data_IF_231430806459
#
_entry.id   IF_231430806459
#
_cell.length_a   1.000
_cell.length_b   1.000
_cell.length_c   1.000
_cell.angle_alpha   90.00
_cell.angle_beta   90.00
_cell.angle_gamma   90.00
#
_symmetry.space_group_name_H-M   'P 1'
#
loop_
_entity.id
_entity.type
_entity.pdbx_description
1 polymer ?
#
# COMPACT_ATOMS: atom_id res chain seq x y z
N UNK A 1 -29.56 -21.68 11.55
CA UNK A 1 -28.89 -20.66 10.24
C UNK A 1 -28.15 -21.73 8.83
N UNK A 2 -28.74 -20.99 8.62
CA UNK A 2 -28.18 -21.61 6.99
C UNK A 2 -26.96 -20.64 6.01
N UNK A 3 -25.78 -21.44 6.25
CA UNK A 3 -24.17 -20.13 6.15
C UNK A 3 -24.47 -20.16 4.47
N UNK A 4 -23.84 -19.09 3.67
CA UNK A 4 -23.48 -18.83 2.39
C UNK A 4 -22.56 -19.99 2.16
N UNK A 5 -21.98 -21.02 2.92
CA UNK A 5 -21.31 -22.30 2.24
C UNK A 5 -22.00 -23.29 2.09
N UNK A 6 -23.34 -23.43 3.09
CA UNK A 6 -24.06 -24.73 2.71
C UNK A 6 -25.06 -24.01 1.74
N UNK A 7 -25.47 -22.80 1.16
CA UNK A 7 -26.07 -22.60 0.07
C UNK A 7 -25.54 -22.77 -1.03
N UNK A 8 -24.26 -22.25 -1.17
CA UNK A 8 -23.24 -22.38 -2.11
C UNK A 8 -23.24 -24.20 -2.51
N UNK A 9 -22.79 -25.09 -1.76
CA UNK A 9 -23.04 -26.22 -1.53
C UNK A 9 -23.78 -27.12 -2.00
N UNK A 10 -24.90 -26.77 -1.66
CA UNK A 10 -26.42 -27.32 -2.45
C UNK A 10 -27.05 -26.70 -3.55
N UNK A 11 -26.56 -25.65 -4.26
CA UNK A 11 -26.33 -25.36 -5.44
C UNK A 11 -25.72 -25.89 -6.41
N UNK A 12 -24.50 -26.11 -5.71
CA UNK A 12 -23.29 -26.68 -6.76
C UNK A 12 -23.65 -28.04 -6.85
N UNK A 13 -23.76 -28.92 -6.36
CA UNK A 13 -24.28 -30.13 -5.84
C UNK A 13 -25.65 -30.38 -6.71
N UNK A 14 -26.48 -29.48 -6.67
CA UNK A 14 -27.89 -29.42 -7.51
C UNK A 14 -27.97 -29.42 -9.26
N UNK A 15 -26.62 -28.51 -9.36
CA UNK A 15 -26.15 -28.51 -10.59
C UNK A 15 -25.48 -29.56 -10.88
N UNK A 16 -24.47 -30.38 -10.50
CA UNK A 16 -24.02 -31.38 -10.71
C UNK A 16 -24.87 -32.94 -10.87
N UNK A 17 -26.37 -33.02 -9.97
CA UNK A 17 -27.06 -34.02 -10.54
C UNK A 17 -27.84 -33.74 -12.05
N UNK A 18 -27.92 -32.86 -12.39
CA UNK A 18 -28.66 -32.05 -13.80
C UNK A 18 -27.29 -32.08 -15.04
N UNK A 19 -25.98 -32.12 -14.48
CA UNK A 19 -25.03 -31.38 -15.75
C UNK A 19 -23.67 -32.02 -14.53
N UNK A 20 -23.79 -33.44 -15.50
CA UNK A 20 -22.36 -34.26 -15.08
C UNK A 20 -21.21 -33.45 -15.41
N UNK A 21 -20.03 -33.40 -14.14
CA UNK A 21 -18.88 -32.39 -14.78
C UNK A 21 -18.78 -30.97 -13.69
N UNK A 22 -20.02 -30.74 -13.83
CA UNK A 22 -19.88 -29.36 -12.96
C UNK A 22 -18.94 -28.70 -12.15
N UNK A 23 -19.24 -29.70 -11.09
CA UNK A 23 -17.72 -29.33 -10.07
C UNK A 23 -16.55 -29.33 -10.69
N UNK A 24 -15.70 -30.44 -11.48
CA UNK A 24 -14.89 -30.58 -12.22
C UNK A 24 -14.11 -29.50 -12.96
N UNK A 25 -15.44 -28.63 -13.92
CA UNK A 25 -15.67 -27.61 -15.00
C UNK A 25 -15.39 -26.13 -14.06
N UNK A 26 -16.37 -25.95 -12.92
CA UNK A 26 -15.83 -25.08 -11.85
C UNK A 26 -14.46 -25.30 -11.53
N UNK A 27 -13.86 -26.15 -10.98
CA UNK A 27 -12.06 -26.38 -10.61
C UNK A 27 -11.69 -25.55 -11.64
N UNK A 28 -11.77 -26.60 -12.55
CA UNK A 28 -10.77 -26.17 -13.77
C UNK A 28 -10.57 -24.43 -14.59
N UNK A 29 -11.80 -24.08 -14.23
CA UNK A 29 -12.11 -22.98 -14.48
C UNK A 29 -11.64 -22.03 -13.44
N UNK A 30 -11.90 -22.12 -12.28
CA UNK A 30 -11.27 -21.36 -11.26
C UNK A 30 -9.93 -21.62 -11.19
N UNK A 31 -9.20 -22.48 -11.26
CA UNK A 31 -7.62 -22.53 -11.22
C UNK A 31 -6.86 -21.74 -12.95
N UNK A 32 -7.86 -21.66 -14.11
CA UNK A 32 -7.41 -20.50 -15.22
C UNK A 32 -7.46 -19.25 -14.74
N UNK A 33 -8.17 -18.67 -13.69
CA UNK A 33 -8.26 -17.66 -12.92
C UNK A 33 -7.57 -17.67 -12.20
N UNK A 34 -6.89 -17.88 -11.58
CA UNK A 34 -5.99 -18.22 -10.59
C UNK A 34 -4.75 -17.07 -11.04
N UNK A 35 -4.22 -15.90 -10.35
CA UNK A 35 -3.42 -15.24 -10.92
C UNK A 35 -1.97 -15.76 -10.03
N UNK A 36 -1.00 -16.02 -10.49
CA UNK A 36 0.22 -16.28 -9.17
C UNK A 36 0.24 -14.82 -9.04
N UNK A 37 0.16 -14.82 -7.96
CA UNK A 37 1.17 -13.58 -7.17
C UNK A 37 2.54 -14.04 -6.23
N UNK A 38 2.65 -12.98 -7.11
CA UNK A 38 4.60 -13.23 -6.40
C UNK A 38 4.81 -12.74 -5.10
N UNK A 39 5.05 -13.63 -4.07
CA UNK A 39 5.06 -13.03 -2.73
C UNK A 39 6.89 -12.38 -2.85
N UNK A 40 6.85 -11.38 -2.98
CA UNK A 40 7.99 -10.70 -2.69
C UNK A 40 7.51 -10.11 -1.47
N UNK A 41 8.34 -10.30 -0.44
CA UNK A 41 8.33 -9.60 1.13
C UNK A 41 8.31 -8.47 1.19
N UNK A 42 8.86 -7.92 0.35
CA UNK A 42 8.98 -6.26 -0.08
C UNK A 42 7.25 -5.54 -0.26
N UNK A 43 6.49 -6.35 -0.35
CA UNK A 43 4.90 -5.84 -0.78
C UNK A 43 3.83 -6.51 -0.13
N UNK A 44 4.38 -6.47 1.21
CA UNK A 44 3.48 -7.01 2.40
C UNK A 44 2.97 -5.85 3.29
N UNK A 45 1.35 -5.61 3.92
CA UNK A 45 1.03 -4.72 4.38
C UNK A 45 1.63 -4.67 6.26
N UNK A 46 1.61 -4.14 6.29
CA UNK A 46 1.71 -3.48 7.67
C UNK A 46 0.96 -3.98 9.09
N UNK A 47 0.02 -4.06 8.61
CA UNK A 47 -1.41 -4.48 9.78
C UNK A 47 -1.70 -5.98 9.67
N UNK A 48 -1.91 -6.34 8.00
CA UNK A 48 -2.58 -7.50 8.21
C UNK A 48 -1.48 -8.46 7.64
N UNK A 49 -0.53 -7.91 7.22
CA UNK A 49 0.86 -8.92 6.18
C UNK A 49 -0.03 -9.55 4.92
N UNK A 50 -1.03 -8.87 4.35
CA UNK A 50 -1.66 -9.49 3.25
C UNK A 50 -0.61 -8.39 1.93
N UNK A 51 -0.87 -9.25 0.64
CA UNK A 51 0.09 -8.74 -0.57
C UNK A 51 -0.48 -7.35 -0.40
N UNK A 52 0.34 -6.02 -0.80
CA UNK A 52 0.28 -4.89 -1.15
C UNK A 52 -0.72 -4.86 -2.71
N UNK A 53 -2.07 -4.23 -2.57
CA UNK A 53 -2.83 -4.44 -3.10
C UNK A 53 -3.13 -3.18 -3.80
N UNK A 54 -2.00 -2.23 -3.93
CA UNK A 54 -2.29 -0.55 -4.24
C UNK A 54 -1.42 0.05 -5.24
N UNK A 55 -0.71 -0.80 -5.68
CA UNK A 55 0.54 -0.56 -6.96
C UNK A 55 -0.17 -1.69 -8.46
N UNK A 56 -0.72 -0.49 -8.98
CA UNK A 56 -1.85 -0.92 -9.83
C UNK A 56 -1.60 0.21 -10.95
N UNK A 57 -1.75 -0.17 -11.94
CA UNK A 57 -1.95 0.56 -13.32
C UNK A 57 -2.90 1.68 -13.72
N UNK A 58 -3.25 2.43 -13.73
CA UNK A 58 -3.66 3.74 -13.81
C UNK A 58 -5.19 3.91 -14.61
N UNK A 59 -5.45 2.27 -15.07
CA UNK A 59 -7.16 1.94 -15.62
C UNK A 59 -7.04 0.93 -15.08
N UNK A 60 -6.87 0.87 -13.71
CA UNK A 60 -7.47 -0.33 -12.57
C UNK A 60 -8.59 -0.09 -11.25
N UNK A 61 -9.17 -1.08 -11.02
CA UNK A 61 -10.42 -0.78 -10.34
C UNK A 61 -10.34 0.51 -9.01
N UNK A 62 -9.04 -0.19 -8.69
CA UNK A 62 -9.03 1.07 -7.66
C UNK A 62 -8.98 2.48 -8.21
N UNK A 63 -8.00 2.98 -9.02
CA UNK A 63 -7.79 4.22 -9.78
C UNK A 63 -9.38 4.66 -9.97
N UNK A 64 -10.44 4.07 -10.80
CA UNK A 64 -11.86 4.63 -11.04
C UNK A 64 -12.71 4.73 -9.68
N UNK A 65 -12.04 3.70 -8.31
CA UNK A 65 -12.66 3.89 -7.35
C UNK A 65 -11.90 5.52 -6.60
N UNK A 66 -10.71 5.30 -6.48
CA UNK A 66 -10.37 7.19 -6.18
C UNK A 66 -10.89 7.94 -6.83
N UNK A 67 -11.20 8.46 -8.34
CA UNK A 67 -11.48 9.02 -8.85
C UNK A 67 -13.04 9.43 -8.62
N UNK A 68 -13.77 8.29 -8.67
CA UNK A 68 -15.38 8.20 -7.53
C UNK A 68 -15.50 8.92 -6.46
N UNK A 69 -13.93 8.94 -5.76
CA UNK A 69 -14.32 9.18 -4.45
C UNK A 69 -14.28 10.42 -4.62
N UNK A 70 -12.63 11.03 -5.26
CA UNK A 70 -13.00 12.28 -5.52
C UNK A 70 -14.01 13.49 -6.20
N UNK A 71 -14.45 12.80 -7.47
CA UNK A 71 -15.73 13.64 -7.87
C UNK A 71 -17.34 13.56 -6.35
N UNK A 72 -17.50 12.32 -5.88
CA UNK A 72 -18.01 12.43 -4.76
C UNK A 72 -18.01 13.34 -3.76
N UNK A 73 -16.47 13.98 -3.18
CA UNK A 73 -16.20 14.88 -2.04
C UNK A 73 -16.15 16.37 -3.07
N UNK A 74 -15.98 16.30 -4.03
CA UNK A 74 -15.90 17.83 -4.72
C UNK A 74 -17.46 18.22 -5.64
N UNK A 75 -18.06 18.96 -4.67
CA UNK A 75 -19.59 19.61 -5.12
C UNK A 75 -19.58 20.14 -6.16
N UNK A 76 -18.19 20.34 -6.67
CA UNK A 76 -17.62 21.29 -8.09
C UNK A 76 -16.60 20.90 -8.93
N UNK A 77 -16.58 20.14 -9.69
CA UNK A 77 -15.83 19.63 -10.60
C UNK A 77 -16.18 20.58 -11.92
N UNK A 78 -15.65 21.30 -12.21
CA UNK A 78 -15.60 22.14 -13.53
C UNK A 78 -14.35 21.00 -13.70
N UNK A 79 -15.14 20.09 -15.11
CA UNK A 79 -13.76 19.41 -15.86
C UNK A 79 -12.81 19.74 -16.56
N UNK A 80 -11.40 20.51 -15.66
CA UNK A 80 -10.49 20.58 -16.61
C UNK A 80 -9.56 19.42 -16.56
N UNK A 81 -9.62 18.84 -17.65
CA UNK A 81 -9.20 17.78 -17.83
C UNK A 81 -7.75 17.77 -18.38
N UNK A 82 -7.05 18.88 -18.60
CA UNK A 82 -5.82 19.37 -18.76
C UNK A 82 -4.97 20.10 -17.67
N UNK A 83 -4.90 20.10 -16.41
CA UNK A 83 -3.66 21.02 -15.37
C UNK A 83 -3.64 19.84 -14.21
N UNK A 84 -2.20 19.81 -14.38
CA UNK A 84 -1.36 18.95 -12.90
C UNK A 84 -1.32 19.68 -11.84
N UNK A 85 -2.50 20.60 -11.68
CA UNK A 85 -2.22 21.14 -10.05
C UNK A 85 -3.99 21.71 -9.71
N UNK A 86 -4.52 21.09 -9.00
CA UNK A 86 -5.53 21.28 -7.85
C UNK A 86 -5.30 21.47 -6.36
N UNK A 87 -4.42 22.56 -6.41
CA UNK A 87 -4.71 22.84 -4.84
C UNK A 87 -6.11 23.23 -4.25
N UNK A 88 -6.72 22.29 -3.67
CA UNK A 88 -7.51 22.33 -2.65
C UNK A 88 -7.24 23.35 -1.21
N UNK A 89 -8.12 24.18 -1.00
CA UNK A 89 -7.42 25.60 0.03
C UNK A 89 -6.92 24.95 1.57
N UNK A 90 -6.44 25.65 2.07
CA UNK A 90 -5.57 25.59 3.42
C UNK A 90 -4.79 26.82 3.54
N UNK A 91 -4.81 27.71 3.69
CA UNK A 91 -3.76 28.85 3.92
C UNK A 91 -3.56 28.87 5.43
N UNK A 92 -2.25 28.91 5.19
CA UNK A 92 -1.23 29.25 6.61
C UNK A 92 0.34 29.22 6.27
N UNK A 93 0.45 30.65 6.31
CA UNK A 93 1.59 31.16 6.02
C UNK A 93 2.61 30.94 6.87
N UNK A 94 4.24 30.70 7.01
CA UNK A 94 4.64 30.60 8.06
C UNK A 94 6.35 30.77 7.39
N UNK A 95 6.46 32.52 7.82
CA UNK A 95 8.03 33.02 7.78
C UNK A 95 8.65 32.19 8.92
N UNK A 96 10.06 32.16 8.54
CA UNK A 96 11.19 33.13 9.52
C UNK A 96 12.25 32.38 9.01
N UNK A 97 13.69 32.63 8.43
CA UNK A 97 14.70 32.19 8.17
C UNK A 97 15.29 31.69 9.74
N UNK A 98 16.43 30.98 9.36
CA UNK A 98 17.35 30.69 10.53
C UNK A 98 18.64 29.13 10.25
N UNK A 99 19.41 29.72 9.82
CA UNK A 99 20.49 29.22 9.32
C UNK A 99 21.04 28.84 10.72
N UNK A 100 21.48 27.73 11.18
CA UNK A 100 22.80 27.29 12.08
C UNK A 100 23.80 25.73 11.49
N UNK A 101 24.01 26.08 10.80
CA UNK A 101 25.28 25.21 10.33
C UNK A 101 25.35 24.39 12.51
N UNK A 102 25.61 23.43 12.52
CA UNK A 102 26.39 22.76 13.18
C UNK A 102 27.16 21.14 13.20
N UNK A 103 28.06 21.44 13.20
CA UNK A 103 29.40 20.26 12.74
C UNK A 103 28.75 18.87 12.94
N UNK A 104 28.68 18.21 11.98
CA UNK A 104 28.97 16.40 11.86
C UNK A 104 30.31 16.19 12.35
N UNK A 105 30.31 15.55 13.49
CA UNK A 105 31.54 14.58 13.55
C UNK A 105 31.78 14.21 15.03
N UNK A 106 31.48 13.18 15.47
CA UNK A 106 32.49 12.29 16.62
C UNK A 106 32.34 12.33 18.04
N UNK A 107 31.08 11.98 18.27
CA UNK A 107 30.84 11.22 19.95
C UNK A 107 30.16 10.24 19.57
N UNK A 108 31.16 8.88 19.47
CA UNK A 108 30.59 7.55 20.00
C UNK A 108 29.92 7.10 21.29
N UNK A 109 28.45 7.61 21.51
CA UNK A 109 27.91 6.93 22.68
C UNK A 109 27.25 5.11 21.98
N UNK A 110 27.35 5.33 20.95
CA UNK A 110 26.59 3.37 20.40
C UNK A 110 25.25 3.70 20.42
N UNK A 111 24.69 4.67 20.45
CA UNK A 111 23.33 5.17 20.25
C UNK A 111 23.08 5.71 18.64
N UNK A 112 22.12 4.49 18.29
CA UNK A 112 22.09 5.36 16.65
C UNK A 112 21.22 6.29 16.98
N UNK A 113 21.23 7.58 17.12
CA UNK A 113 20.43 8.60 17.44
C UNK A 113 20.00 9.20 15.89
N UNK A 114 19.01 7.80 15.66
CA UNK A 114 18.25 8.77 14.10
C UNK A 114 17.22 9.67 14.55
N UNK A 115 17.45 10.83 14.17
CA UNK A 115 16.28 11.54 14.87
C UNK A 115 14.85 10.82 14.42
N UNK A 116 14.31 10.77 15.61
CA UNK A 116 12.91 10.23 15.37
C UNK A 116 11.88 11.22 14.29
N UNK A 117 12.35 11.01 13.15
CA UNK A 117 11.15 11.48 12.02
C UNK A 117 9.68 10.92 12.25
N UNK A 118 8.90 11.81 12.98
CA UNK A 118 7.47 11.58 12.84
C UNK A 118 7.24 11.23 11.02
N UNK A 119 6.92 9.31 11.19
CA UNK A 119 6.14 9.05 9.92
C UNK A 119 5.23 10.13 9.54
N UNK A 120 5.11 10.46 7.88
CA UNK A 120 3.79 10.60 7.93
C UNK A 120 2.86 10.31 6.85
N UNK A 121 1.85 10.75 6.73
CA UNK A 121 0.12 10.13 6.69
C UNK A 121 0.60 9.28 5.43
N UNK A 122 0.90 9.58 4.46
CA UNK A 122 1.71 8.77 3.15
C UNK A 122 2.88 7.92 3.07
N UNK A 123 3.52 8.38 3.56
CA UNK A 123 4.40 7.30 4.28
C UNK A 123 4.02 6.00 5.11
N UNK A 124 2.85 5.96 5.77
CA UNK A 124 2.33 5.09 6.57
C UNK A 124 1.41 4.28 5.16
N UNK A 125 0.68 5.12 4.85
CA UNK A 125 -0.11 4.70 3.60
C UNK A 125 0.23 3.90 2.40
N UNK A 126 1.54 3.90 2.25
CA UNK A 126 2.30 3.11 1.02
C UNK A 126 2.79 2.03 1.69
N UNK A 127 2.82 1.95 2.70
CA UNK A 127 3.02 0.45 3.66
C UNK A 127 1.33 -0.36 3.65
N UNK A 128 0.66 0.02 3.74
CA UNK A 128 -0.82 -0.68 3.52
C UNK A 128 -1.55 -1.11 2.58
N UNK A 129 -2.28 -2.13 2.32
CA UNK A 129 -2.97 -2.36 1.47
C UNK A 129 -4.08 -1.86 1.07
N UNK A 130 -5.49 -1.37 0.47
CA UNK A 130 -6.08 -0.40 0.51
C UNK A 130 -7.60 -0.60 1.27
N UNK A 131 -7.68 -2.34 1.70
CA UNK A 131 -8.96 -2.36 2.80
C UNK A 131 -8.11 -1.86 3.97
N UNK A 132 -7.13 -1.68 4.24
CA UNK A 132 -6.36 -1.03 5.77
C UNK A 132 -5.85 0.57 5.86
N UNK A 133 -5.94 0.84 4.46
CA UNK A 133 -5.85 2.46 4.58
C UNK A 133 -7.12 2.90 4.89
N UNK A 134 -8.35 2.26 4.15
CA UNK A 134 -9.55 2.55 4.73
C UNK A 134 -10.05 2.49 6.65
N UNK A 135 -9.86 0.92 6.78
CA UNK A 135 -9.69 1.48 8.19
C UNK A 135 -8.90 2.26 8.69
N UNK A 136 -8.07 2.99 8.66
CA UNK A 136 -6.87 3.77 9.55
C UNK A 136 -7.43 5.12 8.49
N UNK A 137 -8.42 5.81 7.91
CA UNK A 137 -8.92 6.61 6.88
C UNK A 137 -9.23 7.49 7.78
N UNK A 138 -10.14 7.27 8.99
CA UNK A 138 -10.86 8.37 9.33
C UNK A 138 -10.10 7.96 10.97
N UNK A 139 -8.72 7.85 10.94
CA UNK A 139 -8.18 8.05 11.80
C UNK A 139 -7.23 9.24 11.85
N UNK A 140 -7.95 10.17 13.21
CA UNK A 140 -7.25 11.67 12.32
C UNK A 140 -5.50 12.19 12.30
N UNK A 141 -5.10 11.27 13.34
CA UNK A 141 -3.73 11.30 13.53
C UNK A 141 -2.64 9.79 13.53
N UNK A 142 -1.97 9.55 12.58
CA UNK A 142 -1.16 8.04 12.20
C UNK A 142 -0.55 7.56 13.59
N UNK A 143 0.16 9.00 14.41
CA UNK A 143 0.36 8.30 16.01
C UNK A 143 -0.05 7.55 17.06
N UNK A 144 -1.25 7.62 16.66
CA UNK A 144 -2.70 6.57 17.47
C UNK A 144 -2.29 5.19 17.16
N UNK A 145 -1.80 4.70 15.84
CA UNK A 145 -1.42 3.42 15.44
C UNK A 145 -0.65 2.80 17.03
N UNK A 146 -0.53 1.62 17.13
CA UNK A 146 0.09 0.87 18.26
C UNK A 146 1.68 0.65 17.75
N UNK A 147 2.65 1.80 18.14
CA UNK A 147 3.84 1.69 17.96
C UNK A 147 4.68 0.66 17.21
N UNK A 148 4.73 -0.90 17.60
CA UNK A 148 4.92 -1.74 16.65
C UNK A 148 4.62 -1.59 15.62
N UNK A 149 3.58 -1.60 14.82
CA UNK A 149 3.28 -1.29 13.31
C UNK A 149 4.06 0.51 12.98
N UNK A 150 3.92 1.55 13.55
CA UNK A 150 5.11 2.50 13.35
C UNK A 150 6.49 2.14 12.92
N UNK A 151 7.13 1.53 14.20
CA UNK A 151 8.17 1.01 14.21
C UNK A 151 8.84 0.08 13.03
N UNK A 152 7.71 -1.16 12.73
CA UNK A 152 7.95 -1.85 11.59
C UNK A 152 7.87 -1.01 9.96
N UNK A 153 6.88 0.05 10.12
CA UNK A 153 7.09 1.43 8.98
C UNK A 153 7.98 1.91 8.76
N UNK A 154 9.03 1.97 9.69
CA UNK A 154 9.64 2.80 9.88
C UNK A 154 11.04 2.27 9.34
N UNK A 155 11.01 1.05 9.66
CA UNK A 155 12.48 0.06 9.85
C UNK A 155 12.24 -0.01 8.19
N UNK A 156 11.42 -0.70 7.72
CA UNK A 156 11.26 -1.12 6.04
C UNK A 156 11.54 0.78 4.91
N UNK A 157 10.89 1.43 5.73
CA UNK A 157 10.96 3.01 4.69
C UNK A 157 12.89 3.50 4.80
N UNK A 158 13.66 2.83 6.05
CA UNK A 158 15.64 2.96 6.21
C UNK A 158 15.93 1.88 5.36
N UNK A 159 15.12 0.56 4.89
CA UNK A 159 15.70 -0.49 4.27
C UNK A 159 16.02 -0.01 2.97
N UNK A 160 14.32 0.79 2.67
CA UNK A 160 14.38 0.85 0.89
C UNK A 160 14.70 2.34 0.66
N UNK A 161 15.13 3.16 1.83
CA UNK A 161 15.83 3.98 1.41
C UNK A 161 17.77 3.45 1.40
N UNK A 162 17.86 3.15 2.09
CA UNK A 162 19.43 2.77 2.26
C UNK A 162 19.55 1.57 0.86
N UNK A 163 18.71 1.40 0.37
CA UNK A 163 18.96 -0.12 -0.74
C UNK A 163 18.64 0.74 -2.09
N UNK A 164 18.32 2.03 -2.35
CA UNK A 164 17.97 2.92 -3.52
C UNK A 164 19.36 3.89 -3.17
N UNK A 165 20.40 4.05 -2.39
CA UNK A 165 21.29 4.77 -2.25
C UNK A 165 22.02 4.09 -2.46
N UNK A 166 22.21 2.99 -2.08
CA UNK A 166 23.21 1.78 -2.82
C UNK A 166 23.09 1.20 -4.00
N UNK A 167 21.76 1.16 -4.65
CA UNK A 167 21.38 0.22 -5.57
C UNK A 167 22.84 0.23 -7.00
N UNK A 168 23.07 1.63 -7.29
CA UNK A 168 23.94 1.40 -8.46
C UNK A 168 25.74 1.15 -8.49
N UNK A 169 25.52 0.74 -6.35
CA UNK A 169 27.22 -0.39 -6.22
C UNK A 169 26.37 -1.73 -6.29
N UNK A 170 25.17 -2.64 -6.08
CA UNK A 170 24.57 -3.79 -6.14
C UNK A 170 25.61 -4.30 -7.76
N UNK A 171 26.23 -5.26 -7.40
CA UNK A 171 26.45 -6.08 -8.76
C UNK A 171 25.20 -6.46 -8.87
N UNK A 172 24.92 -6.88 -10.12
CA UNK A 172 23.55 -7.23 -11.09
C UNK A 172 23.97 -8.76 -10.99
N UNK A 173 23.15 -9.36 -10.77
CA UNK A 173 23.48 -10.90 -10.80
C UNK A 173 23.51 -11.52 -12.67
N UNK A 174 23.24 -10.62 -13.24
CA UNK A 174 23.28 -10.96 -14.91
C UNK A 174 24.65 -10.87 -14.89
N UNK A 175 25.77 -10.64 -14.58
CA UNK A 175 27.15 -10.04 -14.92
C UNK A 175 28.30 -10.54 -14.56
N UNK A 176 27.95 -11.86 -14.00
CA UNK A 176 28.71 -12.71 -13.68
C UNK A 176 29.09 -13.61 -14.62
N UNK A 177 30.08 -13.31 -14.78
CA UNK A 177 31.16 -13.98 -15.97
C UNK A 177 31.01 -15.30 -15.61
N UNK A 178 30.90 -16.68 -16.27
CA UNK A 178 30.87 -17.97 -15.94
C UNK A 178 32.52 -18.33 -15.97
#
# INVERSE_FOLDING_TARGET
SVSIEHLTERFVTGLQAEYPSTTSNIMRTGEKLHTEKKSSSENQCAICQAPLDTDVPPSSALSAVRFSETVSRCSSVTLSIFSTDTACCGGGTCQSEGQKESECCGQGDGSCQSKESKLTRDEVESALCYACRLLIKDLGDVSKLPKHILDDISQRQRRTKMKSEIEDFLLDPSNTPD
#
